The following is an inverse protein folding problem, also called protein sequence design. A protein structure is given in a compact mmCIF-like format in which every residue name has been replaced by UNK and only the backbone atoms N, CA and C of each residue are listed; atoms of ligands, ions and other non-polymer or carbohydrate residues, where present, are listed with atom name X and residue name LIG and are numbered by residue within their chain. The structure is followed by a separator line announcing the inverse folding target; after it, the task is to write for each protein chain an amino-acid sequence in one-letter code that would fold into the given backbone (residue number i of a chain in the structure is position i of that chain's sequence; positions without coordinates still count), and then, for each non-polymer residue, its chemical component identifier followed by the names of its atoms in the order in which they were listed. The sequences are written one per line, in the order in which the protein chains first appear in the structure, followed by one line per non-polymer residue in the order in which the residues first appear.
data_IF_588561242440
#
_entry.id   IF_588561242440
#
_cell.length_a   1.000
_cell.length_b   1.000
_cell.length_c   1.000
_cell.angle_alpha   90.00
_cell.angle_beta   90.00
_cell.angle_gamma   90.00
#
_symmetry.space_group_name_H-M   'P 1'
#
loop_
_entity.id
_entity.type
_entity.pdbx_description
1 polymer ?
#
# COMPACT_ATOMS: atom_id res chain seq x y z
N UNK A 1 21.41 12.81 6.93
CA UNK A 1 21.53 11.46 6.71
C UNK A 1 22.71 10.93 8.24
N UNK A 2 23.61 11.64 8.44
CA UNK A 2 24.99 10.80 9.36
C UNK A 2 24.17 10.64 11.00
N UNK A 3 23.15 11.22 11.55
CA UNK A 3 22.46 11.28 12.26
C UNK A 3 21.57 9.80 12.81
N UNK A 4 21.54 9.41 11.49
CA UNK A 4 20.80 7.88 11.20
C UNK A 4 21.26 6.96 11.21
N UNK A 5 22.80 6.91 11.92
CA UNK A 5 23.53 5.69 11.89
C UNK A 5 24.06 5.44 12.79
N UNK A 6 24.34 4.50 13.65
CA UNK A 6 24.85 3.11 12.65
C UNK A 6 24.00 2.63 11.93
N UNK A 7 23.79 1.86 11.20
CA UNK A 7 22.80 1.43 10.41
C UNK A 7 22.24 0.06 11.10
N UNK A 8 20.77 -0.06 10.90
CA UNK A 8 19.66 -0.89 11.57
C UNK A 8 18.96 -1.69 10.21
N UNK A 9 18.77 -2.94 10.73
CA UNK A 9 17.78 -3.66 10.45
C UNK A 9 16.61 -3.10 9.40
N UNK A 10 16.10 -3.31 8.80
CA UNK A 10 14.80 -2.64 7.93
C UNK A 10 14.89 -2.87 6.65
N UNK A 11 13.81 -2.39 5.97
CA UNK A 11 13.17 -2.68 4.86
C UNK A 11 13.40 -1.45 3.42
N UNK A 12 13.28 -1.86 2.77
CA UNK A 12 13.27 -0.93 1.24
C UNK A 12 12.64 -1.54 0.89
N UNK A 13 11.54 -0.58 0.04
CA UNK A 13 10.12 -1.18 -1.33
C UNK A 13 10.01 -2.66 -1.50
N UNK A 14 10.27 -3.35 0.10
CA UNK A 14 9.94 -4.75 0.10
C UNK A 14 11.09 -5.82 0.71
N UNK A 15 12.23 -5.41 0.61
CA UNK A 15 13.14 -6.13 0.42
C UNK A 15 13.68 -6.05 1.87
N UNK A 16 14.46 -6.65 2.30
CA UNK A 16 15.28 -6.81 4.10
C UNK A 16 16.49 -5.95 3.68
N UNK A 17 16.90 -5.75 4.43
CA UNK A 17 18.33 -4.76 4.50
C UNK A 17 19.15 -4.30 5.69
N UNK A 18 20.19 -3.57 6.04
CA UNK A 18 20.72 -3.10 6.99
C UNK A 18 20.62 -1.49 6.54
N UNK A 19 20.01 -0.70 7.01
CA UNK A 19 20.02 0.82 6.13
C UNK A 19 20.11 1.88 7.37
N UNK A 20 20.16 3.01 6.93
CA UNK A 20 19.64 3.95 7.74
C UNK A 20 18.75 3.93 9.12
N UNK A 21 19.09 4.54 9.91
CA UNK A 21 17.46 4.15 10.89
C UNK A 21 16.11 4.78 10.53
N UNK A 22 14.82 4.14 11.05
CA UNK A 22 13.98 5.22 10.57
C UNK A 22 14.03 6.06 11.78
N UNK A 23 13.12 7.42 11.36
CA UNK A 23 13.25 8.53 11.99
C UNK A 23 12.70 8.58 14.11
N UNK A 24 11.56 7.42 14.09
CA UNK A 24 11.28 6.80 14.92
C UNK A 24 11.09 5.20 14.60
N UNK A 25 11.96 4.53 15.37
CA UNK A 25 12.68 3.31 15.21
C UNK A 25 12.02 2.17 16.26
N UNK A 26 11.54 1.09 15.91
CA UNK A 26 11.49 -0.14 17.20
C UNK A 26 11.35 -1.54 16.60
N UNK A 27 12.59 -2.41 17.38
CA UNK A 27 12.56 -3.63 16.86
C UNK A 27 12.21 -4.33 17.96
N UNK A 28 11.59 -5.71 17.53
CA UNK A 28 11.25 -6.92 18.31
C UNK A 28 10.89 -6.34 19.92
N UNK A 29 10.26 -5.37 19.93
CA UNK A 29 9.56 -4.64 21.14
C UNK A 29 8.19 -4.90 20.92
N UNK A 30 7.55 -5.02 22.43
CA UNK A 30 6.22 -4.99 22.67
C UNK A 30 5.52 -3.89 23.73
N UNK A 31 4.45 -3.63 23.09
CA UNK A 31 3.76 -2.77 24.47
C UNK A 31 3.79 -1.09 23.78
N UNK A 32 3.93 -1.03 23.06
CA UNK A 32 4.78 0.19 22.60
C UNK A 32 3.81 1.13 21.81
N UNK A 33 3.77 2.34 22.41
CA UNK A 33 3.01 3.66 21.67
C UNK A 33 3.38 4.76 21.12
N UNK A 34 3.26 5.43 20.35
CA UNK A 34 3.34 7.11 20.07
C UNK A 34 1.62 7.52 19.93
N UNK A 35 1.47 8.47 21.22
CA UNK A 35 0.45 9.08 21.25
C UNK A 35 0.32 10.67 21.42
N UNK A 36 -0.99 11.14 21.67
CA UNK A 36 -1.18 12.69 22.06
C UNK A 36 -1.16 13.64 20.49
N UNK A 37 -1.36 15.08 20.53
CA UNK A 37 -2.45 15.72 19.66
C UNK A 37 -0.95 16.10 18.63
N UNK A 38 0.69 16.32 19.37
CA UNK A 38 1.57 16.38 18.30
C UNK A 38 1.78 16.38 16.99
N UNK A 39 3.04 16.79 16.76
CA UNK A 39 3.59 17.18 15.15
C UNK A 39 4.70 16.16 15.22
N UNK A 40 4.73 15.06 14.28
CA UNK A 40 5.97 14.44 14.53
C UNK A 40 6.41 15.07 12.56
N UNK A 41 7.42 15.65 12.21
CA UNK A 41 7.68 16.15 11.32
C UNK A 41 9.33 15.79 10.39
N UNK A 42 9.54 15.00 9.44
CA UNK A 42 10.35 14.58 9.01
C UNK A 42 11.39 15.29 8.46
N UNK A 43 10.89 16.69 8.22
CA UNK A 43 12.07 17.98 7.13
C UNK A 43 12.40 17.15 5.93
N UNK A 44 11.74 16.49 5.41
CA UNK A 44 12.02 16.24 4.26
C UNK A 44 12.21 17.01 3.17
N UNK A 45 12.97 17.60 2.05
CA UNK A 45 12.86 18.27 1.04
C UNK A 45 13.71 17.63 0.04
N UNK A 46 13.68 18.36 -1.34
CA UNK A 46 14.95 18.33 -2.13
C UNK A 46 16.13 18.54 -1.65
N UNK A 47 16.25 19.18 -0.60
CA UNK A 47 17.89 19.62 -0.09
C UNK A 47 18.46 18.14 0.64
N UNK A 48 17.03 17.80 1.35
CA UNK A 48 18.03 16.53 2.46
C UNK A 48 17.76 15.25 2.14
N UNK A 49 16.62 14.72 1.56
CA UNK A 49 16.11 13.19 1.37
C UNK A 49 15.34 13.18 0.14
N UNK A 50 14.22 13.89 -0.75
CA UNK A 50 13.77 13.58 -2.03
C UNK A 50 14.49 13.89 -2.82
N UNK A 51 15.49 14.45 -3.62
CA UNK A 51 16.36 14.22 -4.30
C UNK A 51 16.92 12.55 -4.75
N UNK A 52 17.14 12.40 -3.47
CA UNK A 52 17.79 10.86 -3.72
C UNK A 52 16.60 10.16 -4.34
N UNK A 53 15.41 10.33 -4.91
CA UNK A 53 14.52 9.37 -5.75
C UNK A 53 14.90 9.33 -7.26
N UNK A 54 15.98 10.47 -7.35
CA UNK A 54 16.08 10.60 -8.58
C UNK A 54 17.16 10.18 -9.27
N UNK A 55 17.79 9.62 -7.61
CA UNK A 55 19.78 9.14 -8.58
C UNK A 55 19.42 7.47 -7.17
N UNK A 56 19.15 7.31 -6.61
CA UNK A 56 18.50 5.71 -6.00
C UNK A 56 19.02 4.43 -6.73
N UNK A 57 19.04 4.97 -7.66
CA UNK A 57 18.81 3.37 -9.02
C UNK A 57 19.46 2.55 -8.62
N UNK A 58 20.58 2.64 -8.60
CA UNK A 58 21.78 1.49 -8.40
C UNK A 58 21.66 0.76 -7.35
N UNK A 59 21.43 1.53 -6.14
CA UNK A 59 21.45 0.86 -4.77
C UNK A 59 20.19 0.34 -4.78
N UNK A 60 18.91 0.51 -5.55
CA UNK A 60 17.89 -0.04 -5.40
C UNK A 60 17.83 -1.37 -6.02
N UNK A 61 18.78 -1.19 -7.13
CA UNK A 61 19.06 -2.58 -8.38
C UNK A 61 19.99 -3.51 -7.33
N UNK A 62 21.03 -2.83 -6.52
CA UNK A 62 21.82 -3.88 -5.82
C UNK A 62 21.48 -4.82 -4.57
N UNK A 63 20.17 -3.32 -3.95
CA UNK A 63 19.37 -4.47 -2.94
C UNK A 63 18.33 -5.33 -3.41
N UNK A 64 17.95 -5.21 -4.58
CA UNK A 64 16.73 -6.25 -5.15
C UNK A 64 17.64 -7.41 -5.18
N UNK A 65 19.13 -7.14 -6.05
CA UNK A 65 19.69 -8.03 -6.82
C UNK A 65 20.16 -9.11 -5.73
N UNK A 66 20.39 -8.60 -4.07
CA UNK A 66 20.77 -9.04 -2.99
C UNK A 66 19.45 -10.00 -2.88
N UNK A 67 18.66 -9.14 -2.66
CA UNK A 67 17.24 -9.94 -2.19
C UNK A 67 16.84 -11.07 -3.22
N UNK A 68 16.66 -10.98 -4.57
CA UNK A 68 16.98 -12.22 -5.51
C UNK A 68 17.55 -13.38 -5.18
N UNK A 69 18.96 -12.92 -4.86
CA UNK A 69 20.06 -14.11 -4.92
C UNK A 69 20.12 -14.14 -3.41
N UNK A 70 19.20 -13.99 -2.67
CA UNK A 70 19.71 -14.31 -1.11
C UNK A 70 20.50 -14.35 -0.49
N UNK A 71 21.14 -13.48 -0.51
CA UNK A 71 22.43 -13.08 0.27
C UNK A 71 21.84 -12.78 1.65
N UNK A 72 22.51 -12.93 2.90
CA UNK A 72 22.29 -12.75 3.93
C UNK A 72 21.83 -11.37 4.64
N UNK A 73 20.87 -11.16 5.34
CA UNK A 73 20.05 -9.77 5.32
C UNK A 73 21.63 -9.00 6.09
N UNK A 74 21.81 -9.01 7.20
CA UNK A 74 23.45 -8.52 7.47
C UNK A 74 24.24 -8.34 6.71
N UNK A 75 24.35 -8.97 5.95
CA UNK A 75 25.37 -8.44 4.60
C UNK A 75 25.22 -7.36 3.66
N UNK A 76 23.67 -7.26 3.18
CA UNK A 76 23.42 -6.37 2.79
C UNK A 76 23.02 -4.94 3.39
N UNK A 77 24.83 -4.41 3.85
CA UNK A 77 24.77 -3.05 4.21
C UNK A 77 24.37 -1.67 3.15
N UNK A 78 23.70 -1.19 3.30
CA UNK A 78 23.39 0.57 3.09
C UNK A 78 23.75 1.16 3.89
N UNK A 79 23.26 2.38 4.03
CA UNK A 79 23.11 3.78 4.44
C UNK A 79 24.58 4.88 4.13
N UNK A 80 25.76 4.43 5.06
CA UNK A 80 26.94 5.49 4.05
C UNK A 80 27.02 5.42 2.84
N UNK A 81 27.25 6.56 2.44
CA UNK A 81 27.63 6.84 0.88
C UNK A 81 26.28 6.43 0.02
N UNK A 82 25.34 5.25 0.63
CA UNK A 82 23.99 5.03 -0.06
C UNK A 82 22.93 6.20 -0.04
N UNK A 83 21.92 5.96 -1.17
CA UNK A 83 20.75 6.72 -1.17
C UNK A 83 19.41 6.04 -1.20
N UNK A 84 19.37 4.64 -0.40
CA UNK A 84 18.14 4.12 0.29
C UNK A 84 17.29 5.13 1.45
N UNK A 85 16.79 5.63 1.25
CA UNK A 85 15.84 7.02 2.43
C UNK A 85 15.75 5.71 3.09
N UNK A 86 15.40 6.11 4.67
CA UNK A 86 14.71 5.23 5.69
C UNK A 86 13.14 5.66 5.87
N UNK A 87 12.21 5.33 6.67
CA UNK A 87 11.12 5.46 6.50
C UNK A 87 10.74 6.67 8.10
N UNK A 88 9.56 7.19 8.59
CA UNK A 88 9.30 8.01 9.31
C UNK A 88 9.16 7.30 10.49
N UNK A 89 7.85 6.28 10.83
CA UNK A 89 7.63 5.67 11.66
C UNK A 89 7.80 3.81 11.28
N UNK A 90 8.78 3.23 12.19
CA UNK A 90 8.81 1.43 11.92
C UNK A 90 9.11 1.10 13.42
N UNK A 91 7.73 0.31 13.25
CA UNK A 91 7.55 -0.79 14.47
C UNK A 91 8.24 -2.42 13.03
N UNK A 92 9.21 -3.17 13.67
CA UNK A 92 9.50 -3.51 12.97
C UNK A 92 9.46 -4.69 14.09
N UNK A 93 8.57 -6.18 13.35
CA UNK A 93 8.18 -7.48 14.58
C UNK A 93 8.36 -7.19 15.71
N UNK A 94 7.43 -6.36 15.77
CA UNK A 94 6.85 -5.57 16.92
C UNK A 94 5.74 -6.39 17.47
N UNK A 95 4.84 -6.26 18.60
CA UNK A 95 3.30 -6.89 18.89
C UNK A 95 2.83 -6.01 20.21
N UNK A 96 1.40 -5.41 19.80
CA UNK A 96 0.74 -4.82 20.71
C UNK A 96 1.03 -2.84 19.73
N UNK A 97 1.37 -2.85 19.24
CA UNK A 97 1.81 -1.74 18.89
C UNK A 97 0.41 -0.17 18.51
N UNK A 98 0.41 0.55 19.18
CA UNK A 98 -0.27 1.88 19.03
C UNK A 98 0.49 3.35 18.53
N UNK A 99 -0.08 3.87 17.64
CA UNK A 99 -0.20 5.17 16.92
C UNK A 99 -1.43 5.85 17.02
N UNK A 100 -1.67 7.10 17.79
CA UNK A 100 -2.76 7.74 17.49
C UNK A 100 -2.72 9.05 17.58
N UNK A 101 -3.10 10.15 17.30
CA UNK A 101 -3.85 11.44 17.62
C UNK A 101 -2.78 12.04 16.84
N UNK A 102 -1.41 11.91 16.63
CA UNK A 102 -0.69 12.79 16.26
C UNK A 102 -0.66 13.28 14.72
N UNK A 103 0.19 13.99 14.15
CA UNK A 103 0.09 14.96 12.98
C UNK A 103 1.01 14.08 12.53
N UNK A 104 1.91 13.77 10.78
CA UNK A 104 3.05 12.72 10.75
C UNK A 104 3.18 14.13 9.01
N UNK A 105 4.39 15.17 9.29
CA UNK A 105 4.69 15.65 8.38
C UNK A 105 5.81 14.79 7.49
N UNK A 106 5.99 15.59 6.50
CA UNK A 106 7.36 15.63 5.59
C UNK A 106 8.27 14.18 5.69
N UNK A 107 7.90 13.09 5.64
CA UNK A 107 8.24 12.20 5.63
C UNK A 107 9.31 11.91 4.70
N UNK A 108 10.87 11.30 5.03
CA UNK A 108 11.69 10.99 4.16
C UNK A 108 11.19 10.43 2.88
N UNK A 109 9.90 8.80 3.35
CA UNK A 109 9.56 8.40 2.42
C UNK A 109 8.60 7.14 2.75
N UNK A 110 8.20 6.52 3.34
CA UNK A 110 7.12 6.36 3.98
C UNK A 110 6.73 6.34 5.32
N UNK A 111 5.15 7.03 5.52
CA UNK A 111 5.06 7.61 6.88
C UNK A 111 4.93 6.57 7.96
N UNK A 112 3.95 5.49 8.08
CA UNK A 112 3.92 4.58 8.99
C UNK A 112 4.33 3.48 8.41
N UNK A 113 4.84 2.50 8.96
CA UNK A 113 5.45 1.12 8.43
C UNK A 113 5.83 0.29 9.31
N UNK A 114 4.67 -0.07 9.80
CA UNK A 114 4.80 -1.47 10.88
C UNK A 114 5.48 -3.19 9.68
N UNK A 115 6.51 -3.33 10.10
CA UNK A 115 6.85 -4.74 9.67
C UNK A 115 6.99 -5.31 10.67
N UNK A 116 6.67 -7.16 10.26
CA UNK A 116 6.12 -8.82 10.26
C UNK A 116 5.42 -8.28 12.23
N UNK A 117 4.88 -7.19 11.82
CA UNK A 117 3.83 -6.59 13.90
C UNK A 117 2.55 -6.88 13.68
N UNK A 118 2.26 -7.68 14.73
CA UNK A 118 1.02 -8.35 15.47
C UNK A 118 0.21 -7.01 16.31
N UNK A 119 -1.15 -7.25 15.95
CA UNK A 119 -1.75 -6.15 17.08
C UNK A 119 -1.30 -4.91 16.77
N UNK A 120 -1.60 -4.20 15.61
CA UNK A 120 -1.33 -2.86 14.99
C UNK A 120 -2.51 -2.10 14.98
N UNK A 121 -2.78 -0.77 15.75
CA UNK A 121 -3.59 0.14 15.54
C UNK A 121 -3.39 1.83 15.47
N UNK A 122 -3.54 2.01 14.25
CA UNK A 122 -3.28 2.79 14.27
C UNK A 122 -4.88 3.95 13.94
N UNK A 123 -4.67 4.90 14.92
CA UNK A 123 -6.45 5.83 14.96
C UNK A 123 -5.92 7.08 15.35
N UNK A 124 -6.84 7.73 14.57
CA UNK A 124 -6.78 9.28 14.71
C UNK A 124 -5.93 10.21 14.32
N UNK A 125 -5.32 9.54 12.90
CA UNK A 125 -3.68 9.87 12.85
C UNK A 125 -3.97 11.11 11.59
N UNK A 126 -3.21 11.71 11.76
CA UNK A 126 -3.02 12.83 10.60
C UNK A 126 -1.58 12.71 10.02
N UNK A 127 -1.69 11.97 8.38
CA UNK A 127 -0.78 12.51 7.40
C UNK A 127 -0.70 13.18 6.55
N UNK A 128 -0.05 13.82 6.50
CA UNK A 128 0.03 15.04 5.55
C UNK A 128 2.20 15.12 4.90
N UNK A 129 1.74 14.78 3.56
CA UNK A 129 3.42 14.71 2.69
C UNK A 129 3.18 14.54 1.12
N UNK A 130 3.51 15.51 0.42
CA UNK A 130 3.59 15.08 -1.38
C UNK A 130 4.96 14.82 -1.48
N UNK A 131 6.01 14.15 -0.98
CA UNK A 131 7.06 13.65 -1.38
C UNK A 131 7.05 12.74 -2.33
N UNK A 132 8.63 12.46 -2.86
CA UNK A 132 8.09 10.90 -3.75
C UNK A 132 8.17 9.93 -3.11
N UNK A 133 7.21 8.96 -2.99
CA UNK A 133 7.24 7.93 -2.16
C UNK A 133 6.59 8.26 -0.78
N UNK A 134 5.70 8.88 -0.73
CA UNK A 134 5.15 9.73 0.60
C UNK A 134 3.65 8.63 0.74
N UNK A 135 3.96 7.68 0.61
CA UNK A 135 2.82 6.61 1.47
C UNK A 135 2.20 7.07 2.87
N UNK A 136 0.91 6.85 3.15
CA UNK A 136 0.32 6.76 4.48
C UNK A 136 0.72 6.13 5.71
N UNK A 137 0.12 4.49 4.66
CA UNK A 137 -0.14 4.10 6.25
C UNK A 137 1.10 2.14 5.04
N UNK A 138 1.49 2.01 5.78
CA UNK A 138 2.59 0.81 4.95
C UNK A 138 1.94 -0.74 5.72
N UNK A 139 1.15 -1.02 6.42
CA UNK A 139 1.21 -2.52 7.05
C UNK A 139 1.78 -3.58 5.99
N UNK A 140 2.73 -3.88 6.38
CA UNK A 140 3.80 -4.94 5.36
C UNK A 140 3.79 -6.63 6.21
N UNK A 141 3.60 -7.29 6.02
CA UNK A 141 3.66 -8.79 6.49
C UNK A 141 2.90 -8.80 8.09
N UNK A 142 1.78 -7.64 8.02
CA UNK A 142 1.31 -8.11 9.18
C UNK A 142 0.06 -8.47 9.29
N UNK A 143 -0.39 -8.97 10.70
CA UNK A 143 -1.56 -9.33 11.27
C UNK A 143 -2.19 -8.82 12.35
N UNK A 144 -3.53 -8.73 11.90
CA UNK A 144 -4.66 -8.00 13.05
C UNK A 144 -4.09 -6.66 13.75
N UNK A 145 -4.45 -6.13 12.30
CA UNK A 145 -4.07 -4.58 12.02
C UNK A 145 -5.71 -3.95 11.91
N UNK A 146 -5.27 -2.74 12.62
CA UNK A 146 -6.96 -1.63 12.79
C UNK A 146 -6.22 -0.19 12.29
N UNK A 147 -6.83 0.50 11.85
CA UNK A 147 -6.53 1.84 10.79
C UNK A 147 -8.30 2.68 10.93
N UNK A 148 -8.24 3.23 11.98
CA UNK A 148 -9.23 4.33 11.57
C UNK A 148 -9.50 5.20 12.64
N UNK A 149 -10.39 6.15 12.15
CA UNK A 149 -10.55 7.77 12.26
C UNK A 149 -9.50 8.62 11.49
N UNK A 150 -8.50 7.99 10.38
CA UNK A 150 -7.23 8.18 10.18
C UNK A 150 -7.54 9.49 8.82
N UNK A 151 -6.49 10.75 8.31
CA UNK A 151 -6.71 11.47 7.42
C UNK A 151 -5.40 11.29 7.03
N UNK A 152 -5.20 11.15 5.01
CA UNK A 152 -4.49 10.81 4.40
C UNK A 152 -4.46 11.68 3.45
N UNK A 153 -3.47 12.70 3.60
CA UNK A 153 -3.19 13.68 2.16
C UNK A 153 -1.93 13.54 1.43
N UNK A 154 -1.66 12.31 0.65
CA UNK A 154 -0.22 11.81 0.69
C UNK A 154 0.43 12.10 -0.79
N UNK A 155 1.52 11.83 -1.00
CA UNK A 155 2.21 12.28 -2.48
C UNK A 155 2.16 11.09 -2.74
N UNK A 156 1.76 9.81 -2.51
CA UNK A 156 1.31 8.11 -3.21
C UNK A 156 0.25 7.32 -2.63
N UNK A 157 0.26 6.05 -2.35
CA UNK A 157 -0.54 5.59 -1.93
C UNK A 157 -1.21 6.06 -0.50
N UNK A 158 -2.50 6.08 -0.13
CA UNK A 158 -2.64 6.51 1.29
C UNK A 158 -2.26 5.51 2.34
N UNK A 159 -3.10 4.31 1.76
CA UNK A 159 -2.63 2.68 2.53
C UNK A 159 -2.16 1.85 1.80
N UNK A 160 -1.35 1.24 1.91
CA UNK A 160 -0.50 0.39 1.02
C UNK A 160 0.05 -0.92 1.90
N UNK A 161 -0.89 -2.08 1.48
CA UNK A 161 -1.17 -3.40 2.60
C UNK A 161 0.06 -3.84 1.56
N UNK A 162 1.68 -4.63 2.35
CA UNK A 162 2.27 -5.37 1.38
C UNK A 162 2.78 -6.31 2.12
N UNK A 163 3.40 -7.13 1.69
CA UNK A 163 4.06 -8.48 2.10
C UNK A 163 5.52 -8.98 1.51
N UNK A 164 6.15 -7.96 1.51
CA UNK A 164 7.70 -8.07 0.47
C UNK A 164 7.77 -8.30 -0.86
N UNK A 165 8.55 -8.30 -1.34
CA UNK A 165 9.07 -8.11 -2.52
C UNK A 165 9.57 -9.61 -3.45
N UNK A 166 9.46 -10.39 -4.31
CA UNK A 166 9.75 -11.58 -5.21
C UNK A 166 10.71 -12.13 -4.29
N UNK A 167 11.62 -12.64 -4.69
CA UNK A 167 12.61 -14.13 -3.68
C UNK A 167 12.35 -13.34 -2.12
N UNK A 168 12.75 -12.49 -1.88
CA UNK A 168 12.82 -11.85 -0.62
C UNK A 168 11.43 -11.75 0.21
N UNK A 169 10.31 -11.62 -0.09
CA UNK A 169 9.27 -11.64 0.21
C UNK A 169 8.68 -13.45 -0.06
N UNK A 170 9.38 -14.03 -0.83
CA UNK A 170 8.61 -15.20 -1.02
C UNK A 170 9.42 -16.62 0.36
N UNK A 171 10.61 -15.60 0.20
CA UNK A 171 11.63 -16.44 1.16
C UNK A 171 11.13 -16.01 2.49
N UNK A 172 10.32 -14.76 3.09
CA UNK A 172 10.25 -14.34 4.52
C UNK A 172 8.50 -15.19 4.90
N UNK A 173 7.89 -15.34 3.76
CA UNK A 173 6.42 -16.06 3.39
C UNK A 173 5.61 -15.68 4.46
N UNK A 174 5.50 -14.98 4.77
CA UNK A 174 4.39 -14.18 5.79
C UNK A 174 3.88 -13.23 5.07
N UNK A 175 2.21 -13.08 4.86
CA UNK A 175 0.93 -12.60 4.63
C UNK A 175 0.63 -11.28 5.76
N UNK A 176 0.14 -10.28 4.80
CA UNK A 176 -0.98 -9.54 5.50
C UNK A 176 -1.78 -9.98 5.56
N UNK A 177 -2.30 -9.99 6.72
CA UNK A 177 -3.33 -10.57 7.20
C UNK A 177 -4.47 -10.10 8.49
N UNK A 178 -5.87 -9.75 7.82
CA UNK A 178 -6.87 -9.66 9.30
C UNK A 178 -6.80 -8.05 9.06
N UNK A 179 -7.11 -7.03 8.43
CA UNK A 179 -6.97 -5.64 8.20
C UNK A 179 -8.04 -4.77 8.11
N UNK A 180 -8.61 -4.17 8.99
CA UNK A 180 -9.90 -3.48 9.17
C UNK A 180 -9.41 -2.41 9.01
N UNK A 181 -9.88 -1.29 7.66
CA UNK A 181 -9.66 0.11 7.70
C UNK A 181 -11.15 0.70 8.09
N UNK A 182 -11.09 1.88 8.43
CA UNK A 182 -12.71 2.38 8.63
C UNK A 182 -12.75 3.75 8.85
N UNK A 183 -13.68 3.92 8.71
CA UNK A 183 -13.89 6.07 9.40
C UNK A 183 -12.60 6.88 8.89
N UNK A 184 -11.98 6.23 7.60
CA UNK A 184 -11.05 7.47 7.28
C UNK A 184 -11.27 8.10 6.22
N UNK A 185 -10.18 9.49 6.03
CA UNK A 185 -10.87 10.30 4.96
C UNK A 185 -9.88 9.96 3.50
N UNK A 186 -9.37 9.36 2.78
CA UNK A 186 -8.28 9.61 1.66
C UNK A 186 -8.61 11.01 0.90
N UNK A 187 -7.64 11.89 1.60
CA UNK A 187 -7.77 13.27 0.78
C UNK A 187 -6.88 13.08 -0.62
N UNK A 188 -6.06 12.98 -0.79
CA UNK A 188 -5.39 12.56 -2.01
C UNK A 188 -4.23 11.45 -2.49
N UNK A 189 -3.46 11.41 -3.47
CA UNK A 189 -2.56 10.09 -3.55
C UNK A 189 -2.76 9.54 -4.45
N UNK A 190 -2.16 8.15 -4.87
CA UNK A 190 -1.65 7.41 -6.16
C UNK A 190 -2.79 6.47 -5.82
N UNK A 191 -3.49 6.28 -4.42
CA UNK A 191 -4.42 5.23 -4.19
C UNK A 191 -5.16 5.19 -2.64
N UNK A 192 -6.81 5.12 -2.36
CA UNK A 192 -7.28 5.14 -1.44
C UNK A 192 -6.67 4.22 -0.38
N UNK A 193 -7.07 2.69 -0.78
CA UNK A 193 -6.87 1.63 -0.25
C UNK A 193 -5.81 0.53 -1.31
N UNK A 194 -4.93 0.54 -1.07
CA UNK A 194 -4.18 0.00 -2.08
C UNK A 194 -3.43 -1.57 -1.23
N UNK A 195 -3.25 -2.20 -2.18
CA UNK A 195 -2.44 -3.96 -1.79
C UNK A 195 -1.44 -3.88 -2.95
N UNK A 196 -0.43 -3.81 -2.58
CA UNK A 196 0.93 -4.63 -3.43
C UNK A 196 1.54 -3.21 -3.88
N UNK A 197 2.21 -2.71 -4.21
CA UNK A 197 2.99 -3.97 -5.48
C UNK A 197 3.87 -5.10 -4.97
N UNK A 198 4.38 -4.68 -3.42
CA UNK A 198 5.23 -6.15 -2.70
C UNK A 198 4.21 -6.76 -2.04
N UNK A 199 3.43 -7.98 -2.85
CA UNK A 199 2.79 -8.81 -2.55
C UNK A 199 3.28 -10.09 -2.31
N UNK A 200 4.71 -10.92 -2.22
CA UNK A 200 4.86 -11.97 -2.61
C UNK A 200 4.71 -12.56 -1.58
N UNK A 201 4.41 -12.47 -0.28
CA UNK A 201 4.22 -13.13 0.83
C UNK A 201 2.30 -13.38 1.06
N UNK A 202 2.16 -13.13 0.68
CA UNK A 202 0.30 -12.54 0.18
C UNK A 202 -0.19 -11.41 1.14
N UNK A 203 -1.35 -11.39 0.59
CA UNK A 203 -2.30 -10.48 1.23
C UNK A 203 -3.94 -11.25 1.62
N UNK A 204 -4.45 -11.14 2.42
CA UNK A 204 -5.75 -11.58 2.64
C UNK A 204 -6.33 -11.03 3.92
N UNK A 205 -7.59 -10.87 3.78
CA UNK A 205 -8.89 -10.79 4.73
C UNK A 205 -8.66 -9.16 5.30
N UNK A 206 -8.72 -8.66 4.14
CA UNK A 206 -9.00 -7.17 4.24
C UNK A 206 -10.16 -6.29 3.89
N UNK A 207 -10.17 -5.48 4.89
CA UNK A 207 -12.08 -5.24 4.95
C UNK A 207 -11.73 -3.35 5.24
N UNK A 208 -11.85 -2.69 4.05
CA UNK A 208 -11.86 -1.07 4.26
C UNK A 208 -14.01 -0.79 4.49
N UNK A 209 -14.16 0.17 5.28
CA UNK A 209 -15.56 0.27 5.67
C UNK A 209 -15.84 1.64 5.90
N UNK A 210 -16.79 1.89 6.29
CA UNK A 210 -17.07 3.71 6.17
C UNK A 210 -16.20 4.83 5.87
N UNK A 211 -15.64 4.56 4.97
CA UNK A 211 -14.60 5.99 4.04
C UNK A 211 -14.67 6.68 3.40
N UNK A 212 -14.22 8.03 3.12
CA UNK A 212 -14.80 8.78 2.44
C UNK A 212 -13.05 9.00 1.45
N UNK A 213 -13.53 9.37 0.21
CA UNK A 213 -12.61 9.66 -0.46
C UNK A 213 -12.73 10.70 -1.62
N UNK A 214 -12.27 11.11 -2.18
CA UNK A 214 -12.05 12.57 -2.50
C UNK A 214 -11.27 13.75 -2.84
N UNK A 215 -10.66 13.29 -3.90
CA UNK A 215 -10.00 14.72 -5.16
C UNK A 215 -10.01 14.17 -6.50
N UNK A 216 -9.82 15.34 -6.99
CA UNK A 216 -9.52 15.44 -8.38
C UNK A 216 -7.94 14.81 -8.49
N UNK A 217 -6.86 14.88 -7.68
CA UNK A 217 -5.78 14.10 -7.71
C UNK A 217 -5.60 13.00 -6.93
N UNK A 218 -6.71 12.52 -6.49
CA UNK A 218 -6.52 11.22 -5.55
C UNK A 218 -6.77 9.95 -6.95
N UNK A 219 -6.10 9.26 -7.05
CA UNK A 219 -5.77 8.57 -8.61
C UNK A 219 -6.85 7.12 -8.68
N UNK A 220 -6.85 6.60 -7.75
CA UNK A 220 -7.86 5.19 -7.53
C UNK A 220 -8.42 5.22 -6.11
N UNK A 221 -9.45 4.66 -6.24
CA UNK A 221 -10.41 4.28 -4.65
C UNK A 221 -9.77 2.92 -3.79
N UNK A 222 -10.18 1.90 -4.95
CA UNK A 222 -9.16 0.32 -4.47
C UNK A 222 -8.25 -0.20 -5.83
N UNK A 223 -7.15 -0.38 -5.32
CA UNK A 223 -5.94 -0.12 -6.18
C UNK A 223 -5.22 -1.73 -5.61
N UNK A 224 -5.42 -2.74 -6.86
CA UNK A 224 -4.19 -4.16 -6.71
C UNK A 224 -3.56 -3.57 -7.38
N UNK A 225 -2.00 -3.90 -6.85
CA UNK A 225 -1.22 -4.24 -7.68
C UNK A 225 0.07 -5.47 -7.91
N UNK A 226 -0.19 -6.14 -8.75
CA UNK A 226 1.05 -7.18 -8.60
C UNK A 226 1.77 -7.43 -10.68
N UNK A 227 2.74 -8.54 -10.62
CA UNK A 227 3.09 -8.81 -11.57
C UNK A 227 3.73 -10.28 -11.37
N UNK A 228 4.49 -10.85 -13.10
CA UNK A 228 4.97 -12.00 -12.66
C UNK A 228 6.04 -12.38 -12.20
N UNK A 229 6.73 -11.44 -11.92
CA UNK A 229 8.06 -11.91 -10.85
C UNK A 229 7.74 -12.01 -9.19
N UNK A 230 6.61 -11.23 -9.25
CA UNK A 230 5.94 -11.40 -7.24
C UNK A 230 5.76 -12.62 -6.85
N UNK A 231 4.83 -13.08 -7.75
CA UNK A 231 3.45 -14.15 -7.17
C UNK A 231 2.95 -13.77 -6.21
N UNK A 232 3.15 -14.93 -5.56
CA UNK A 232 1.65 -14.32 -3.69
C UNK A 232 0.11 -14.34 -4.49
N UNK A 233 -0.31 -14.94 -3.42
CA UNK A 233 -2.05 -14.52 -3.72
C UNK A 233 -2.37 -13.21 -2.77
N UNK A 234 -3.42 -12.66 -3.35
CA UNK A 234 -3.92 -11.93 -2.87
C UNK A 234 -5.64 -12.58 -2.86
N UNK A 235 -6.66 -12.03 -1.67
CA UNK A 235 -7.63 -13.20 -2.04
C UNK A 235 -8.23 -12.42 -0.26
N UNK A 236 -9.60 -12.28 -0.95
CA UNK A 236 -10.83 -11.72 0.24
C UNK A 236 -10.59 -10.26 1.07
N UNK A 237 -10.33 -9.59 -0.52
CA UNK A 237 -10.91 -8.01 -0.18
C UNK A 237 -11.97 -7.38 0.09
N UNK A 238 -12.67 -6.82 1.31
CA UNK A 238 -13.92 -6.35 1.05
C UNK A 238 -13.78 -4.67 1.24
N UNK A 239 -14.49 -4.22 0.35
CA UNK A 239 -14.82 -2.45 0.45
C UNK A 239 -16.28 -2.02 0.88
N UNK A 240 -16.70 -1.44 1.46
CA UNK A 240 -17.68 -1.59 1.65
C UNK A 240 -18.77 -0.04 2.44
N UNK A 241 -19.47 0.57 1.93
CA UNK A 241 -20.16 1.73 2.66
C UNK A 241 -19.33 2.86 2.49
N UNK A 242 -18.24 2.83 1.35
CA UNK A 242 -17.28 4.15 0.67
C UNK A 242 -18.42 4.93 0.16
N UNK A 243 -18.22 6.59 -0.14
CA UNK A 243 -18.35 7.34 -0.15
C UNK A 243 -17.30 7.88 -1.42
N UNK A 244 -16.93 8.05 -2.59
CA UNK A 244 -16.14 8.27 -3.23
C UNK A 244 -16.81 10.25 -4.11
N UNK A 245 -16.52 11.05 -3.72
CA UNK A 245 -16.33 12.20 -4.67
C UNK A 245 -16.36 11.83 -5.91
N UNK A 246 -14.69 12.43 -5.85
CA UNK A 246 -14.34 12.30 -7.34
C UNK A 246 -12.51 11.48 -7.11
N UNK A 247 -12.39 10.15 -8.52
CA UNK A 247 -10.53 9.63 -8.30
C UNK A 247 -10.81 10.43 -9.92
N UNK A 248 -9.35 10.17 -10.15
CA UNK A 248 -8.64 10.89 -11.23
C UNK A 248 -8.36 9.65 -12.50
N UNK A 249 -9.06 8.75 -11.56
CA UNK A 249 -8.64 7.00 -12.73
C UNK A 249 -9.33 6.23 -12.63
N UNK A 250 -9.32 5.61 -11.31
CA UNK A 250 -10.09 4.23 -11.50
C UNK A 250 -11.01 4.31 -9.95
N UNK A 251 -11.97 3.96 -10.18
CA UNK A 251 -13.12 3.25 -8.72
C UNK A 251 -12.12 1.68 -8.62
N UNK A 252 -12.31 0.84 -9.17
CA UNK A 252 -11.22 -0.33 -8.98
C UNK A 252 -10.38 -0.70 -10.02
N UNK A 253 -9.23 -0.28 -9.37
CA UNK A 253 -7.82 -0.75 -10.76
C UNK A 253 -7.43 -1.83 -10.26
N UNK A 254 -7.11 -3.25 -11.14
CA UNK A 254 -6.48 -4.44 -10.88
C UNK A 254 -5.39 -4.24 -11.57
N UNK A 255 -4.04 -4.64 -11.35
CA UNK A 255 -3.17 -4.69 -12.84
C UNK A 255 -2.06 -5.66 -12.56
N UNK A 256 -1.72 -6.50 -13.28
CA UNK A 256 -0.71 -7.63 -13.22
C UNK A 256 0.79 -7.19 -13.92
N UNK A 257 0.16 -5.93 -14.89
CA UNK A 257 1.45 -5.24 -15.61
C UNK A 257 1.56 -4.01 -15.02
N UNK A 258 2.18 -3.94 -13.42
CA UNK A 258 3.04 -3.06 -12.77
C UNK A 258 4.05 -3.84 -12.66
N UNK A 259 5.09 -2.15 -12.82
CA UNK A 259 6.40 -2.54 -13.02
C UNK A 259 7.58 -3.28 -13.94
N UNK A 260 7.69 -4.51 -13.47
CA UNK A 260 8.37 -5.80 -14.74
C UNK A 260 7.16 -6.22 -15.34
N UNK A 261 6.19 -6.24 -14.82
CA UNK A 261 5.27 -6.66 -15.88
C UNK A 261 5.53 -8.10 -15.99
N UNK A 262 5.18 -8.91 -17.27
CA UNK A 262 5.15 -10.29 -17.57
C UNK A 262 6.27 -10.42 -17.38
N UNK A 263 7.26 -10.55 -16.89
CA UNK A 263 8.88 -11.26 -16.66
C UNK A 263 9.35 -12.08 -15.93
N UNK A 264 8.70 -12.79 -15.02
CA UNK A 264 8.71 -13.78 -14.09
C UNK A 264 8.24 -15.03 -14.26
N UNK A 265 8.49 -16.04 -13.18
CA UNK A 265 7.49 -17.58 -13.59
C UNK A 265 6.74 -17.43 -12.09
N UNK A 266 6.95 -16.87 -11.33
CA UNK A 266 5.93 -16.41 -10.33
C UNK A 266 4.55 -15.70 -10.51
N UNK A 267 3.32 -16.48 -11.03
CA UNK A 267 2.04 -16.06 -11.24
C UNK A 267 1.51 -15.58 -10.00
N UNK A 268 0.76 -14.30 -9.93
CA UNK A 268 -0.17 -13.84 -9.22
C UNK A 268 -1.01 -14.24 -9.00
N UNK A 269 -1.84 -14.34 -8.11
CA UNK A 269 -3.42 -15.09 -8.08
C UNK A 269 -4.16 -13.59 -7.16
N UNK A 270 -5.04 -12.98 -7.73
CA UNK A 270 -5.92 -12.04 -7.14
C UNK A 270 -7.46 -12.62 -7.36
N UNK A 271 -8.42 -13.04 -6.13
CA UNK A 271 -9.11 -13.26 -6.17
C UNK A 271 -10.38 -12.79 -4.81
N UNK A 272 -11.33 -12.98 -5.12
CA UNK A 272 -12.72 -12.94 -4.27
C UNK A 272 -12.44 -11.41 -4.34
N UNK A 273 -12.74 -10.30 -4.61
CA UNK A 273 -12.76 -8.73 -4.22
C UNK A 273 -14.60 -8.50 -4.21
N UNK A 274 -14.48 -7.87 -3.27
CA UNK A 274 -15.94 -7.54 -2.88
C UNK A 274 -16.05 -6.06 -2.69
N UNK A 275 -16.92 -5.18 -3.26
CA UNK A 275 -17.40 -3.88 -3.28
C UNK A 275 -19.18 -3.33 -3.38
N UNK A 276 -19.63 -3.52 -1.98
CA UNK A 276 -20.60 -2.98 -1.71
C UNK A 276 -20.97 -1.73 -1.53
N UNK A 277 -22.63 -1.18 -1.48
CA UNK A 277 -22.53 0.03 -1.24
C UNK A 277 -21.80 1.07 -1.17
N UNK A 278 -21.53 1.43 -2.43
CA UNK A 278 -20.38 2.64 -3.01
C UNK A 278 -20.79 3.47 -4.12
N UNK A 279 -20.21 4.46 -3.37
CA UNK A 279 -21.32 5.23 -4.34
C UNK A 279 -19.85 6.01 -5.04
N UNK A 280 -19.80 6.61 -5.92
CA UNK A 280 -18.44 7.76 -6.91
C UNK A 280 -19.52 8.40 -7.42
N UNK A 281 -18.76 10.06 -7.56
CA UNK A 281 -19.15 11.01 -8.51
C UNK A 281 -18.82 11.13 -10.20
N UNK A 282 -17.48 11.06 -9.71
CA UNK A 282 -16.49 11.34 -11.15
C UNK A 282 -15.32 10.22 -11.06
N UNK A 283 -15.37 9.91 -12.22
CA UNK A 283 -13.79 8.74 -12.55
C UNK A 283 -13.15 8.90 -13.97
N UNK A 284 -12.44 8.56 -14.29
CA UNK A 284 -12.23 8.14 -15.66
C UNK A 284 -12.95 6.14 -16.24
N UNK A 285 -12.54 5.42 -15.47
CA UNK A 285 -13.55 4.14 -15.38
C UNK A 285 -13.66 3.93 -14.18
N UNK A 286 -15.13 2.87 -14.48
CA UNK A 286 -15.67 2.46 -12.74
C UNK A 286 -14.76 1.49 -12.26
N UNK A 287 -14.38 0.59 -13.69
CA UNK A 287 -13.40 -0.58 -13.38
C UNK A 287 -12.34 -0.94 -14.30
N UNK A 288 -11.04 -0.87 -14.08
CA UNK A 288 -9.52 -1.09 -14.89
C UNK A 288 -9.14 -2.12 -14.48
N UNK A 289 -9.58 -3.28 -15.03
CA UNK A 289 -9.08 -4.75 -14.22
C UNK A 289 -7.84 -5.43 -15.82
N UNK A 290 -7.07 -5.94 -15.39
CA UNK A 290 -6.19 -6.47 -16.36
C UNK A 290 -5.55 -7.16 -15.99
N UNK A 291 -5.77 -8.62 -15.97
CA UNK A 291 -4.88 -10.04 -15.57
C UNK A 291 -4.33 -10.33 -16.15
N UNK A 292 -3.81 -11.83 -16.18
CA UNK A 292 -2.93 -12.30 -17.26
C UNK A 292 -4.51 -13.41 -17.62
N UNK A 293 -4.17 -14.13 -19.29
CA UNK A 293 -5.04 -15.14 -19.27
C UNK A 293 -4.70 -16.56 -18.63
N UNK A 294 -3.47 -16.56 -18.42
CA UNK A 294 -3.05 -17.89 -17.93
C UNK A 294 -3.31 -18.37 -16.29
N UNK A 295 -3.90 -17.01 -15.50
CA UNK A 295 -4.07 -16.36 -14.49
C UNK A 295 -4.84 -15.38 -14.12
N UNK A 296 -6.02 -15.38 -14.70
CA UNK A 296 -7.44 -14.75 -14.80
C UNK A 296 -7.64 -14.17 -13.44
N UNK A 297 -8.22 -12.37 -13.07
CA UNK A 297 -8.46 -12.10 -11.73
C UNK A 297 -9.75 -12.97 -11.74
N UNK A 298 -10.06 -13.33 -10.37
CA UNK A 298 -11.29 -14.38 -10.01
C UNK A 298 -12.01 -13.41 -9.11
N UNK A 299 -13.69 -13.86 -9.96
CA UNK A 299 -14.67 -13.38 -8.24
C UNK A 299 -14.83 -12.30 -7.80
N UNK A 300 -14.66 -11.00 -8.69
CA UNK A 300 -14.93 -9.91 -8.31
C UNK A 300 -16.59 -9.42 -8.31
N UNK A 301 -17.02 -9.08 -7.36
CA UNK A 301 -18.33 -8.91 -7.13
C UNK A 301 -18.46 -7.67 -6.75
N UNK A 302 -19.86 -7.20 -7.35
CA UNK A 302 -20.10 -5.27 -6.70
C UNK A 302 -21.81 -5.22 -6.65
N UNK A 303 -22.00 -4.89 -5.31
CA UNK A 303 -23.40 -5.11 -4.85
C UNK A 303 -23.68 -3.75 -4.81
N UNK A 304 -25.11 -3.74 -5.23
CA UNK A 304 -25.59 -1.79 -4.59
C UNK A 304 -24.72 -0.41 -5.12
N UNK A 305 -24.02 -0.24 -6.08
CA UNK A 305 -23.06 0.29 -6.44
C UNK A 305 -23.46 1.20 -7.62
N UNK A 306 -23.20 2.82 -7.21
CA UNK A 306 -23.61 4.21 -7.86
C UNK A 306 -22.31 4.61 -8.20
N UNK A 307 -22.09 4.56 -9.86
CA UNK A 307 -21.25 5.54 -10.36
C UNK A 307 -21.74 6.25 -11.51
N UNK A 308 -21.43 7.89 -11.04
CA UNK A 308 -21.66 8.38 -11.98
C UNK A 308 -20.32 9.23 -12.91
N UNK A 309 -20.70 10.07 -13.66
CA UNK A 309 -19.90 10.60 -14.50
C UNK A 309 -18.17 9.88 -14.81
N UNK A 310 -18.67 8.49 -14.88
CA UNK A 310 -17.57 7.82 -15.81
C UNK A 310 -17.09 8.21 -17.04
N UNK A 311 -16.29 8.66 -17.49
CA UNK A 311 -15.74 9.20 -18.31
C UNK A 311 -15.78 8.02 -19.75
N UNK A 312 -14.99 6.68 -19.66
CA UNK A 312 -14.96 5.89 -20.04
C UNK A 312 -15.10 4.73 -20.04
N UNK A 313 -15.55 3.56 -20.81
CA UNK A 313 -15.88 2.41 -20.58
C UNK A 313 -15.30 1.42 -20.11
N UNK A 314 -15.00 0.42 -18.93
CA UNK A 314 -14.82 -0.47 -18.12
C UNK A 314 -13.62 -1.20 -19.30
N UNK A 315 -12.59 -1.50 -18.80
CA UNK A 315 -11.25 -2.33 -18.93
C UNK A 315 -11.42 -3.33 -18.12
N UNK A 316 -11.62 -4.66 -18.95
CA UNK A 316 -11.23 -6.28 -18.47
C UNK A 316 -11.06 -6.99 -19.16
N UNK A 317 -9.47 -7.74 -18.61
CA UNK A 317 -8.44 -7.85 -19.56
C UNK A 317 -8.12 -9.29 -18.29
N UNK A 318 -8.60 -10.48 -18.90
CA UNK A 318 -8.12 -11.43 -18.06
C UNK A 318 -8.85 -11.56 -16.57
N UNK A 319 -9.92 -11.69 -16.70
CA UNK A 319 -10.64 -11.54 -15.77
C UNK A 319 -12.16 -12.76 -16.26
N UNK A 320 -12.60 -13.09 -15.10
CA UNK A 320 -13.58 -14.14 -14.75
C UNK A 320 -14.32 -13.91 -13.64
N UNK A 321 -15.34 -14.58 -14.23
CA UNK A 321 -16.39 -14.23 -12.28
C UNK A 321 -16.66 -13.56 -12.45
N UNK A 322 -16.79 -11.99 -12.63
CA UNK A 322 -17.51 -10.78 -12.67
C UNK A 322 -19.14 -10.56 -12.10
N UNK A 323 -19.62 -10.44 -11.54
CA UNK A 323 -20.66 -10.16 -10.67
C UNK A 323 -21.59 -8.81 -10.40
N UNK A 324 -22.61 -8.57 -10.60
CA UNK A 324 -22.98 -7.25 -10.92
C UNK A 324 -24.35 -7.39 -10.04
N UNK A 325 -24.82 -7.07 -8.97
CA UNK A 325 -26.15 -7.23 -8.00
C UNK A 325 -26.62 -5.86 -7.95
N UNK A 326 -27.24 -5.36 -8.88
CA UNK A 326 -28.02 -3.91 -8.48
C UNK A 326 -26.59 -2.47 -8.79
N UNK A 327 -26.06 -2.72 -9.77
CA UNK A 327 -25.04 -1.53 -9.93
C UNK A 327 -25.04 -0.74 -11.44
N UNK A 328 -25.44 0.25 -11.17
CA UNK A 328 -25.54 1.42 -12.20
C UNK A 328 -24.03 2.10 -12.32
N UNK A 329 -23.89 2.33 -14.04
CA UNK A 329 -22.58 3.05 -14.21
C UNK A 329 -23.51 4.65 -15.54
N UNK A 330 -23.56 5.25 -14.73
CA UNK A 330 -24.20 6.27 -15.44
C UNK A 330 -25.35 6.47 -16.25
N UNK A 331 -26.25 6.04 -14.88
CA UNK A 331 -27.39 6.00 -15.31
C UNK A 331 -28.06 4.56 -15.99
N UNK A 332 -26.87 3.86 -16.29
CA UNK A 332 -27.27 2.38 -16.82
C UNK A 332 -27.02 0.56 -15.86
N UNK A 333 -27.80 0.09 -15.75
CA UNK A 333 -28.12 -0.77 -15.15
C UNK A 333 -26.64 -1.92 -15.79
N UNK A 334 -25.86 -2.60 -15.28
CA UNK A 334 -25.07 -3.91 -15.09
C UNK A 334 -25.42 -5.02 -14.91
N UNK A 335 -24.94 -5.84 -15.92
CA UNK A 335 -25.82 -7.31 -15.28
C UNK A 335 -24.13 -8.03 -15.96
#
# INVERSE_FOLDING_TARGET
PGKYMPVVYSRFEGTECMNYSPLVYAYEQENIAITGKGVLDGRASDENWWRWKRTQRDDVNALRNQGETGEPVEQRIFGSGKQLRPNMIQPYKCKNVLIEGVTIKNSPMWHIHPVLSTNVTIRNVRVIGHGPNNDGCNPESCRDVLIEGCYFDTGDDCIAIKAGRNNDGRRVNVASENIVIRNCQMKDGHGGVVIGSETSGGTRNVFAENCTMDSPNLDRALRIKSNSVRGGTIENIYMRNVTIGQVAEAVLKVNFNYGEGDAGEFTPIVRNVNMENITSGKSKYALSISGYERSPITAIRLKNCIFDNVEKSNILVGVKNIAFENVMINGKAQK
#
